data_IF_579505334595
#
_entry.id   IF_579505334595
#
_cell.length_a   1.000
_cell.length_b   1.000
_cell.length_c   1.000
_cell.angle_alpha   90.00
_cell.angle_beta   90.00
_cell.angle_gamma   90.00
#
_symmetry.space_group_name_H-M   'P 1'
#
loop_
_entity.id
_entity.type
_entity.pdbx_description
1 polymer ?
#
# COMPACT_ATOMS: atom_id res chain seq x y z
N UNK A 1 -26.59 19.22 1.21
CA UNK A 1 -25.62 18.02 1.66
C UNK A 1 -24.60 18.05 -0.23
N UNK A 2 -23.50 18.49 0.28
CA UNK A 2 -22.69 19.00 -1.17
C UNK A 2 -21.86 17.70 -1.83
N UNK A 3 -22.32 17.93 -3.43
CA UNK A 3 -20.82 17.04 -4.10
C UNK A 3 -19.49 16.50 -4.22
N UNK A 4 -19.42 15.93 -2.90
CA UNK A 4 -17.76 15.56 -2.24
C UNK A 4 -17.50 14.79 -3.52
N UNK A 5 -18.11 13.79 -4.38
CA UNK A 5 -17.60 12.88 -5.12
C UNK A 5 -17.14 13.18 -6.39
N UNK A 6 -17.23 14.74 -7.16
CA UNK A 6 -16.77 15.25 -8.16
C UNK A 6 -15.16 15.50 -7.74
N UNK A 7 -14.87 16.07 -6.36
CA UNK A 7 -13.76 16.39 -6.19
C UNK A 7 -12.55 15.94 -6.03
N UNK A 8 -12.82 14.58 -5.88
CA UNK A 8 -11.63 13.20 -5.76
C UNK A 8 -11.24 12.97 -6.78
N UNK A 9 -11.86 12.39 -7.78
CA UNK A 9 -12.07 12.05 -9.09
C UNK A 9 -11.12 13.07 -10.00
N UNK A 10 -11.61 14.65 -10.44
CA UNK A 10 -10.78 16.26 -10.57
C UNK A 10 -9.53 15.83 -10.20
N UNK A 11 -8.90 15.90 -8.67
CA UNK A 11 -7.74 15.42 -8.16
C UNK A 11 -6.65 14.27 -8.99
N UNK A 12 -7.27 12.83 -9.15
CA UNK A 12 -6.66 12.25 -9.50
C UNK A 12 -6.43 12.55 -10.38
N UNK A 13 -6.96 12.66 -11.57
CA UNK A 13 -7.18 13.60 -12.86
C UNK A 13 -5.52 14.67 -13.18
N UNK A 14 -5.59 15.20 -12.28
CA UNK A 14 -4.92 16.39 -12.25
C UNK A 14 -3.57 15.63 -11.89
N UNK A 15 -3.58 14.49 -11.15
CA UNK A 15 -2.11 14.24 -10.36
C UNK A 15 -1.62 13.40 -11.76
N UNK A 16 -1.93 13.35 -12.68
CA UNK A 16 -0.86 12.61 -14.21
C UNK A 16 -0.14 13.65 -14.79
N UNK A 17 -0.02 15.06 -14.25
CA UNK A 17 0.65 16.16 -14.93
C UNK A 17 1.53 16.52 -13.94
N UNK A 18 1.73 15.75 -12.41
CA UNK A 18 2.51 16.05 -11.55
C UNK A 18 3.70 15.43 -11.44
N UNK A 19 5.04 15.37 -11.88
CA UNK A 19 6.24 14.50 -12.00
C UNK A 19 6.97 14.87 -11.10
N UNK A 20 6.46 15.84 -10.02
CA UNK A 20 7.76 15.77 -9.15
C UNK A 20 7.70 15.85 -7.61
N UNK A 21 6.11 15.06 -6.97
CA UNK A 21 5.56 15.13 -5.95
C UNK A 21 6.56 13.93 -5.58
N UNK A 22 7.34 14.12 -3.78
CA UNK A 22 7.80 13.43 -3.10
C UNK A 22 6.77 12.85 -2.09
N UNK A 23 6.02 13.41 -1.75
CA UNK A 23 5.22 12.92 -0.65
C UNK A 23 3.54 13.28 -0.92
N UNK A 24 2.78 12.18 -1.28
CA UNK A 24 1.58 11.99 -1.51
C UNK A 24 0.52 10.79 -1.15
N UNK A 25 -0.57 11.95 -0.52
CA UNK A 25 -1.73 11.18 0.82
C UNK A 25 -3.00 11.56 -0.70
N UNK A 26 -3.31 10.48 -0.40
CA UNK A 26 -4.52 10.85 -1.29
C UNK A 26 -5.92 9.68 -0.76
N UNK A 27 -6.37 10.08 -1.16
CA UNK A 27 -7.93 9.58 -0.87
C UNK A 27 -8.10 8.61 -1.98
N UNK A 28 -8.48 7.45 -1.79
CA UNK A 28 -8.69 6.59 -3.17
C UNK A 28 -9.82 5.87 -3.15
N UNK A 29 -10.53 5.39 -4.43
CA UNK A 29 -12.02 4.84 -4.53
C UNK A 29 -11.59 3.97 -5.51
N UNK A 30 -12.85 2.73 -5.57
CA UNK A 30 -12.86 1.67 -6.42
C UNK A 30 -12.91 2.65 -7.70
N UNK A 31 -12.54 2.01 -8.91
CA UNK A 31 -12.26 2.72 -9.58
C UNK A 31 -11.48 3.87 -10.30
N UNK A 32 -10.74 4.52 -9.21
CA UNK A 32 -9.50 5.37 -9.39
C UNK A 32 -8.30 5.07 -9.76
N UNK A 33 -8.33 3.38 -9.95
CA UNK A 33 -6.58 2.73 -9.74
C UNK A 33 -5.98 3.49 -10.88
N UNK A 34 -6.92 3.45 -12.09
CA UNK A 34 -6.08 3.54 -13.51
C UNK A 34 -5.71 4.72 -13.36
N UNK A 35 -6.44 6.34 -13.08
CA UNK A 35 -6.16 7.49 -13.22
C UNK A 35 -5.06 7.29 -12.33
N UNK A 36 -5.16 6.78 -10.64
CA UNK A 36 -3.54 6.88 -10.20
C UNK A 36 -2.52 6.29 -10.49
N UNK A 37 -2.71 5.47 -11.24
CA UNK A 37 -1.88 4.57 -12.12
C UNK A 37 -1.05 5.19 -12.97
N UNK A 38 -1.60 6.49 -13.70
CA UNK A 38 -0.58 6.91 -14.91
C UNK A 38 0.06 7.98 -14.17
N UNK A 39 -0.31 8.60 -13.05
CA UNK A 39 0.66 9.21 -12.39
C UNK A 39 1.34 8.51 -11.76
N UNK A 40 1.67 7.57 -11.26
CA UNK A 40 2.39 6.93 -10.67
C UNK A 40 3.77 6.50 -11.53
N UNK A 41 3.05 6.16 -13.37
CA UNK A 41 4.09 5.82 -13.88
C UNK A 41 4.82 7.14 -14.60
N UNK A 42 4.14 8.53 -14.14
CA UNK A 42 5.30 9.73 -14.81
C UNK A 42 5.97 10.42 -13.87
N UNK A 43 5.14 10.12 -12.01
CA UNK A 43 6.55 10.88 -11.47
C UNK A 43 7.50 9.65 -11.10
N UNK A 44 9.14 10.36 -11.02
CA UNK A 44 10.40 9.77 -10.75
C UNK A 44 11.08 10.16 -9.51
N UNK A 45 9.87 10.64 -8.87
CA UNK A 45 10.64 11.62 -7.67
C UNK A 45 9.47 11.34 -6.07
N UNK A 46 8.63 10.29 -6.35
CA UNK A 46 7.93 9.64 -5.41
C UNK A 46 8.68 8.98 -4.50
N UNK A 47 8.54 9.02 -2.91
CA UNK A 47 8.99 8.66 -2.04
C UNK A 47 8.44 8.12 -0.90
N UNK A 48 7.12 8.74 -0.89
CA UNK A 48 6.17 8.15 0.06
C UNK A 48 4.92 8.49 -0.42
N UNK A 49 4.27 7.31 -0.23
CA UNK A 49 2.20 7.67 -0.87
C UNK A 49 1.82 6.81 0.71
N UNK A 50 0.50 7.21 0.78
CA UNK A 50 -0.14 7.20 2.03
C UNK A 50 -1.68 7.38 1.14
N UNK A 51 -2.23 6.02 0.81
CA UNK A 51 -3.92 5.93 0.27
C UNK A 51 -4.59 5.62 1.51
N UNK A 52 -5.20 6.92 1.44
CA UNK A 52 -6.22 6.72 2.66
C UNK A 52 -7.71 6.08 2.07
N UNK A 53 -8.36 4.82 2.50
CA UNK A 53 -9.42 3.88 1.82
C UNK A 53 -10.40 3.88 2.61
N UNK A 54 -11.94 3.79 2.20
CA UNK A 54 -12.56 3.52 3.23
C UNK A 54 -13.39 3.14 2.41
N UNK A 55 -14.61 2.02 3.18
CA UNK A 55 -14.77 0.74 2.60
C UNK A 55 -14.38 -0.12 2.47
N UNK A 56 -15.34 -1.34 2.14
CA UNK A 56 -14.30 -2.73 1.94
C UNK A 56 -13.61 -2.41 0.04
N UNK A 57 -12.57 -1.68 -0.04
CA UNK A 57 -11.70 -1.22 -0.64
C UNK A 57 -10.73 -2.67 -0.89
N UNK A 58 -11.19 -3.36 -2.15
CA UNK A 58 -10.00 -3.94 -2.55
C UNK A 58 -8.60 -3.64 -2.88
N UNK A 59 -7.88 -3.79 -2.23
CA UNK A 59 -6.14 -2.90 -2.42
C UNK A 59 -5.75 -3.97 -3.51
N UNK A 60 -5.84 -5.34 -3.77
CA UNK A 60 -5.15 -6.21 -4.32
C UNK A 60 -5.18 -5.92 -5.71
N UNK A 61 -6.01 -5.25 -6.22
CA UNK A 61 -5.36 -4.51 -7.83
C UNK A 61 -4.68 -3.72 -7.84
N UNK A 62 -4.68 -2.59 -6.63
CA UNK A 62 -3.73 -1.60 -6.64
C UNK A 62 -2.38 -1.39 -6.98
N UNK A 63 -2.05 -2.94 -5.56
CA UNK A 63 -0.78 -3.34 -5.18
C UNK A 63 -0.10 -4.08 -6.33
N UNK A 64 -1.43 -4.94 -6.72
CA UNK A 64 -0.44 -5.58 -7.79
C UNK A 64 0.30 -4.66 -9.06
N UNK A 65 -1.01 -4.04 -9.36
CA UNK A 65 -0.11 -2.93 -10.80
C UNK A 65 0.88 -1.98 -10.15
N UNK A 66 0.69 -1.24 -8.75
CA UNK A 66 1.97 -0.96 -8.21
C UNK A 66 3.27 -1.71 -8.09
N UNK A 67 3.05 -3.11 -8.04
CA UNK A 67 4.55 -3.97 -7.47
C UNK A 67 5.18 -3.91 -9.18
N UNK A 68 4.52 -4.26 -10.51
CA UNK A 68 4.52 -3.65 -11.77
C UNK A 68 5.57 -3.27 -12.24
N UNK A 69 5.13 -2.04 -11.67
CA UNK A 69 6.11 -0.35 -12.09
C UNK A 69 5.98 0.28 -10.96
N UNK A 70 6.63 -0.40 -10.12
CA UNK A 70 7.31 0.34 -8.53
C UNK A 70 8.39 1.19 -9.10
N UNK A 71 8.16 2.74 -8.30
CA UNK A 71 9.09 3.76 -8.63
C UNK A 71 10.64 3.61 -8.14
N UNK A 72 11.64 3.73 -8.57
CA UNK A 72 13.01 3.32 -7.90
C UNK A 72 13.22 4.40 -6.62
N UNK A 73 12.47 5.12 -6.83
CA UNK A 73 12.48 6.18 -5.08
C UNK A 73 11.20 6.17 -4.00
N UNK A 74 10.36 4.89 -4.68
CA UNK A 74 9.36 4.91 -3.60
C UNK A 74 9.59 3.92 -2.59
N UNK A 75 9.94 4.33 -1.49
CA UNK A 75 10.35 3.73 -0.12
C UNK A 75 9.40 3.72 1.07
N UNK A 76 8.51 4.08 0.88
CA UNK A 76 7.97 4.39 2.02
C UNK A 76 6.14 4.17 1.50
N UNK A 77 5.30 3.00 1.63
CA UNK A 77 3.94 2.60 1.56
C UNK A 77 3.29 2.48 2.66
N UNK A 78 2.37 3.93 2.60
CA UNK A 78 0.71 3.80 3.48
C UNK A 78 -0.26 3.42 3.26
N UNK A 79 -0.94 2.38 3.93
CA UNK A 79 -2.38 2.26 3.70
C UNK A 79 -3.09 2.10 4.23
N UNK A 80 -4.27 3.14 5.10
CA UNK A 80 -4.68 3.62 6.20
C UNK A 80 -6.60 3.38 5.67
N UNK A 81 -7.11 3.28 6.80
CA UNK A 81 -8.89 3.06 6.74
C UNK A 81 -9.14 1.99 6.46
N UNK A 82 -10.17 1.84 6.07
CA UNK A 82 -11.20 0.70 5.44
C UNK A 82 -10.91 0.03 4.04
N UNK A 83 -9.93 -0.80 3.92
CA UNK A 83 -9.69 -2.03 2.99
C UNK A 83 -9.01 -3.09 3.75
N UNK A 84 -9.06 -4.10 2.18
CA UNK A 84 -9.09 -5.52 2.59
C UNK A 84 -7.86 -6.11 1.45
N UNK A 85 -7.29 -6.99 2.17
CA UNK A 85 -6.45 -7.80 1.04
C UNK A 85 -6.25 -9.37 1.70
N UNK A 86 -5.74 -9.86 0.93
CA UNK A 86 -5.56 -11.74 1.14
C UNK A 86 -4.29 -11.82 1.95
N UNK A 87 -4.26 -12.66 2.98
CA UNK A 87 -2.52 -13.04 3.40
C UNK A 87 -2.12 -13.28 2.51
N UNK A 88 -2.00 -14.21 1.06
CA UNK A 88 -1.28 -14.82 -0.23
C UNK A 88 -1.10 -13.25 -0.73
N UNK A 89 -1.95 -13.02 -0.79
CA UNK A 89 -1.79 -11.35 -1.89
C UNK A 89 -0.86 -10.02 -1.41
N UNK A 90 -1.07 -10.23 0.11
CA UNK A 90 -0.18 -9.68 1.16
C UNK A 90 1.44 -10.03 0.81
N UNK A 91 1.48 -11.59 0.55
CA UNK A 91 3.15 -12.46 0.98
C UNK A 91 3.47 -12.13 -0.49
N UNK A 92 2.54 -12.28 -1.36
CA UNK A 92 2.94 -12.08 -2.54
C UNK A 92 3.16 -10.25 -3.24
N UNK A 93 2.56 -9.94 -2.77
CA UNK A 93 2.87 -8.12 -3.05
C UNK A 93 4.24 -8.07 -2.63
N UNK A 94 4.88 -8.43 -1.42
CA UNK A 94 6.08 -8.08 -0.49
C UNK A 94 7.05 -8.94 -1.08
N UNK A 95 6.64 -10.19 -1.45
CA UNK A 95 8.07 -10.84 -2.35
C UNK A 95 7.89 -9.73 -3.95
N UNK A 96 6.98 -9.52 -4.30
CA UNK A 96 7.13 -8.88 -6.19
C UNK A 96 7.69 -7.22 -5.36
N UNK A 97 7.73 -6.86 -4.61
CA UNK A 97 7.86 -5.50 -3.71
C UNK A 97 9.20 -4.79 -4.39
N UNK A 98 10.01 -3.75 -5.32
CA UNK A 98 10.92 -4.11 -5.33
C UNK A 98 11.74 -3.26 -4.07
N UNK A 99 13.44 -3.96 -4.29
CA UNK A 99 14.14 -3.91 -2.98
C UNK A 99 14.63 -2.57 -2.11
N UNK A 100 13.58 -0.87 -3.11
CA UNK A 100 13.59 0.25 -2.40
C UNK A 100 12.64 0.54 -1.15
N UNK A 101 11.57 -0.17 -1.68
CA UNK A 101 10.38 0.22 0.05
C UNK A 101 10.92 -0.63 0.94
N UNK A 102 11.12 0.46 1.97
CA UNK A 102 12.00 0.11 3.37
C UNK A 102 10.31 0.21 4.47
N UNK A 103 9.68 1.01 4.57
CA UNK A 103 8.92 1.23 5.38
C UNK A 103 7.19 0.67 4.75
N UNK A 104 6.62 -0.51 5.18
CA UNK A 104 5.22 -0.27 5.28
C UNK A 104 4.00 -0.36 6.37
N UNK A 105 3.20 0.61 6.22
CA UNK A 105 2.25 0.95 7.34
C UNK A 105 1.02 0.04 6.77
N UNK A 106 0.53 -0.97 7.37
CA UNK A 106 -0.89 -1.26 6.89
C UNK A 106 -1.59 -0.51 8.42
N UNK A 107 -2.47 0.34 8.65
CA UNK A 107 -3.31 0.51 9.59
C UNK A 107 -4.49 0.79 9.01
N UNK A 108 -5.10 0.71 10.08
CA UNK A 108 -7.02 0.78 10.57
C UNK A 108 -7.79 0.01 9.68
N UNK A 109 -7.14 -1.11 8.91
CA UNK A 109 -7.62 -2.19 8.88
C UNK A 109 -8.66 -3.33 9.95
N UNK A 110 -9.80 -3.27 9.69
CA UNK A 110 -10.85 -4.53 9.81
C UNK A 110 -10.95 -5.64 9.92
N UNK A 111 -9.81 -5.83 8.36
CA UNK A 111 -9.92 -6.94 7.53
C UNK A 111 -8.47 -7.70 7.84
N UNK A 112 -7.34 -6.95 8.53
CA UNK A 112 -6.07 -7.87 9.10
C UNK A 112 -6.45 -8.58 10.02
N UNK A 113 -5.59 -9.90 10.08
CA UNK A 113 -5.85 -10.82 11.20
C UNK A 113 -4.34 -11.51 11.40
N UNK A 114 -4.74 -12.26 12.02
CA UNK A 114 -3.31 -13.05 12.75
C UNK A 114 -2.62 -13.97 11.79
N UNK A 115 -3.30 -14.08 10.55
CA UNK A 115 -2.72 -14.61 9.44
C UNK A 115 -1.79 -14.00 8.47
N UNK A 116 -2.28 -12.65 8.20
CA UNK A 116 -1.56 -11.64 7.47
C UNK A 116 -0.29 -11.43 8.15
N UNK A 117 -0.40 -11.15 9.51
CA UNK A 117 0.89 -11.07 10.20
C UNK A 117 1.58 -12.37 10.05
N UNK A 118 1.27 -13.86 9.91
CA UNK A 118 1.82 -14.79 9.84
C UNK A 118 2.93 -14.83 8.76
N UNK A 119 1.65 -14.43 7.40
CA UNK A 119 2.14 -14.04 6.14
C UNK A 119 3.66 -12.98 5.98
N UNK A 120 3.47 -12.10 6.46
CA UNK A 120 4.31 -11.03 6.62
C UNK A 120 5.70 -11.85 7.42
N UNK A 121 5.36 -12.46 8.60
CA UNK A 121 6.74 -12.97 9.26
C UNK A 121 7.66 -14.01 8.49
N UNK A 122 6.74 -14.89 7.58
CA UNK A 122 7.19 -15.51 6.75
C UNK A 122 7.82 -15.19 5.54
N UNK A 123 7.23 -13.92 5.00
CA UNK A 123 8.39 -13.21 4.33
C UNK A 123 9.27 -12.91 4.64
N UNK A 124 9.17 -12.51 5.87
CA UNK A 124 10.78 -11.85 6.90
C UNK A 124 11.22 -12.98 6.89
N UNK A 125 11.37 -14.19 7.58
CA UNK A 125 12.06 -15.42 7.22
C UNK A 125 12.93 -15.92 6.42
N UNK A 126 12.21 -15.82 4.98
CA UNK A 126 12.33 -15.85 3.63
C UNK A 126 13.20 -15.27 3.16
N UNK A 127 12.85 -14.20 3.50
CA UNK A 127 14.16 -13.32 2.66
C UNK A 127 15.58 -13.35 3.44
N UNK A 128 15.34 -13.47 4.38
CA UNK A 128 16.85 -13.45 5.58
C UNK A 128 17.38 -14.62 5.61
N UNK A 129 16.85 -15.49 5.24
CA UNK A 129 17.29 -17.26 4.71
C UNK A 129 17.62 -16.77 2.77
N UNK A 130 17.53 -16.38 2.45
CA UNK A 130 17.96 -16.22 1.35
C UNK A 130 18.62 -14.89 1.26
N UNK A 131 19.03 -14.32 2.70
CA UNK A 131 20.57 -12.67 2.43
C UNK A 131 19.80 -11.54 1.52
N UNK A 132 18.55 -11.68 1.06
CA UNK A 132 18.06 -10.86 0.27
C UNK A 132 17.53 -9.65 1.20
N UNK A 133 17.67 -8.02 0.64
CA UNK A 133 17.11 -6.89 1.09
C UNK A 133 15.76 -7.21 1.36
N UNK A 134 15.09 -6.93 2.73
CA UNK A 134 13.66 -6.87 2.89
C UNK A 134 13.40 -5.45 3.82
N UNK A 135 12.15 -5.15 4.18
CA UNK A 135 11.62 -4.22 4.66
C UNK A 135 12.34 -3.94 6.17
N UNK A 136 13.19 -2.47 6.18
CA UNK A 136 13.26 -2.23 7.73
C UNK A 136 12.30 -2.06 8.76
N UNK A 137 11.17 -1.45 8.16
CA UNK A 137 10.06 -1.75 9.47
C UNK A 137 8.46 -2.02 8.79
N UNK A 138 7.79 -2.64 9.06
CA UNK A 138 6.52 -2.42 9.25
C UNK A 138 5.68 -2.39 10.47
N UNK A 139 4.61 -1.71 9.99
CA UNK A 139 3.57 -1.86 11.05
C UNK A 139 2.24 -2.53 10.32
N UNK A 140 1.40 -3.12 11.06
CA UNK A 140 0.66 -3.96 11.19
C UNK A 140 -0.91 -3.02 11.90
N UNK A 141 -1.70 -2.71 12.04
CA UNK A 141 -3.06 -2.63 12.91
C UNK A 141 -4.48 -3.30 11.93
N UNK A 142 -5.17 -3.80 13.26
CA UNK A 142 -6.27 -3.83 12.96
C UNK A 142 -7.29 -4.80 13.87
N UNK A 143 -8.06 -4.40 13.71
CA UNK A 143 -9.41 -5.18 15.18
C UNK A 143 -9.33 -6.40 15.30
N UNK A 144 -8.66 -7.06 14.14
CA UNK A 144 -8.87 -8.72 14.41
C UNK A 144 -7.64 -9.21 14.57
N UNK A 145 -6.42 -8.44 14.67
CA UNK A 145 -5.35 -9.07 15.15
C UNK A 145 -4.84 -9.02 16.83
N UNK A 146 -5.01 -10.79 17.00
CA UNK A 146 -5.15 -11.06 18.20
C UNK A 146 -3.60 -10.17 19.05
N UNK A 147 -3.68 -9.55 20.63
CA UNK A 147 -2.55 -9.14 20.89
C UNK A 147 -1.45 -10.81 21.70
N UNK A 148 -2.06 -11.73 21.08
CA UNK A 148 -1.34 -13.15 21.68
C UNK A 148 0.33 -13.09 21.24
N UNK A 149 0.81 -11.80 21.43
CA UNK A 149 2.31 -11.63 21.37
C UNK A 149 3.38 -10.95 22.69
N UNK A 150 2.26 -10.96 23.71
CA UNK A 150 2.44 -10.19 25.14
C UNK A 150 2.80 -11.42 25.63
N UNK A 151 3.95 -12.23 25.93
CA UNK A 151 4.16 -12.79 27.28
C UNK A 151 5.71 -12.93 26.97
#
# INVERSE_FOLDING_TARGET
VGNYEGGSQILIKALRHCINIIDLRLQIRQGETQDFMEFFNNNNRLEITTFICHGDFNVEELLTQMSRRWPNTLSTLNIKGQWMITPESLKTFLKDSKSCLKHLDLHSSNHLTDDHVAAVIEYLKEMKAAKKPHLCSIFMSGDRITNNGKA
#
